data_IF_881782835396
#
_entry.id   IF_881782835396
#
_cell.length_a   1.000
_cell.length_b   1.000
_cell.length_c   1.000
_cell.angle_alpha   90.00
_cell.angle_beta   90.00
_cell.angle_gamma   90.00
#
_symmetry.space_group_name_H-M   'P 1'
#
loop_
_entity.id
_entity.type
_entity.pdbx_description
1 polymer ?
#
# COMPACT_ATOMS: atom_id res chain seq x y z
N UNK A 1 -3.92 -19.51 -33.48
CA UNK A 1 -2.75 -19.01 -33.75
C UNK A 1 -2.90 -17.77 -32.62
N UNK A 2 -2.69 -17.87 -31.02
CA UNK A 2 -2.73 -16.86 -30.29
C UNK A 2 -1.75 -15.99 -30.71
N UNK A 3 -1.95 -14.56 -30.61
CA UNK A 3 -0.98 -13.66 -31.26
C UNK A 3 0.09 -13.13 -30.00
N UNK A 4 0.76 -13.19 -30.24
CA UNK A 4 2.15 -12.94 -29.31
C UNK A 4 2.80 -11.28 -29.16
N UNK A 5 1.75 -11.16 -28.18
CA UNK A 5 1.90 -9.90 -27.74
C UNK A 5 2.75 -9.93 -26.59
N UNK A 6 3.58 -8.87 -26.21
CA UNK A 6 4.09 -8.84 -25.31
C UNK A 6 3.50 -8.27 -24.47
N UNK A 7 3.78 -8.87 -22.87
CA UNK A 7 3.53 -8.58 -21.69
C UNK A 7 2.92 -6.95 -21.18
N UNK A 8 2.10 -6.56 -21.09
CA UNK A 8 1.64 -5.24 -20.64
C UNK A 8 2.68 -4.44 -20.00
N UNK A 9 3.59 -3.56 -19.80
CA UNK A 9 4.52 -3.14 -18.97
C UNK A 9 3.82 -1.71 -18.14
N UNK A 10 3.87 -2.16 -16.48
CA UNK A 10 3.03 -1.50 -15.41
C UNK A 10 3.60 -0.60 -14.70
N UNK A 11 3.77 0.68 -14.32
CA UNK A 11 4.14 1.47 -13.87
C UNK A 11 3.82 1.06 -12.21
N UNK A 12 4.73 0.94 -10.89
CA UNK A 12 3.80 0.63 -10.06
C UNK A 12 4.23 1.74 -8.95
N UNK A 13 3.14 2.33 -8.84
CA UNK A 13 3.58 3.46 -8.04
C UNK A 13 3.66 3.61 -6.94
N UNK A 14 4.96 4.09 -6.26
CA UNK A 14 5.13 3.96 -4.17
C UNK A 14 5.40 5.55 -4.21
N UNK A 15 4.94 6.33 -3.20
CA UNK A 15 4.52 5.45 -1.75
C UNK A 15 2.64 5.44 -2.21
N UNK A 16 2.46 4.37 -1.87
CA UNK A 16 0.45 3.82 -1.34
C UNK A 16 0.44 5.32 -0.31
N UNK A 17 -1.05 5.07 -0.10
CA UNK A 17 -1.77 3.97 -1.54
C UNK A 17 -2.49 4.53 -2.75
N UNK A 18 -1.79 6.06 -3.33
CA UNK A 18 -2.24 6.66 -4.51
C UNK A 18 -1.76 8.28 -4.27
N UNK A 19 -1.30 8.95 -5.25
CA UNK A 19 -0.62 9.85 -5.63
C UNK A 19 -1.10 11.07 -4.85
N UNK A 20 -0.90 12.31 -4.41
CA UNK A 20 -1.29 13.65 -4.13
C UNK A 20 -1.75 14.25 -5.39
N UNK A 21 -2.36 15.53 -5.49
CA UNK A 21 -2.55 16.45 -6.63
C UNK A 21 -1.53 16.70 -6.90
N UNK A 22 -0.52 17.10 -6.12
CA UNK A 22 0.91 17.70 -6.68
C UNK A 22 1.93 16.68 -7.58
N UNK A 23 1.46 15.50 -7.22
CA UNK A 23 2.40 14.82 -8.42
C UNK A 23 1.66 14.39 -9.37
N UNK A 24 0.77 14.67 -9.78
CA UNK A 24 -0.33 14.32 -10.59
C UNK A 24 0.40 14.50 -12.34
N UNK A 25 1.23 15.21 -12.51
CA UNK A 25 2.42 15.63 -13.54
C UNK A 25 3.28 14.41 -13.57
N UNK A 26 3.70 13.94 -12.42
CA UNK A 26 4.96 12.78 -12.69
C UNK A 26 3.95 11.37 -12.79
N UNK A 27 2.55 11.58 -12.84
CA UNK A 27 1.80 9.96 -12.77
C UNK A 27 1.46 10.66 -14.47
N UNK A 28 1.26 10.88 -15.04
CA UNK A 28 1.08 11.46 -16.66
C UNK A 28 2.59 11.02 -17.25
N UNK A 29 3.64 11.80 -16.50
CA UNK A 29 4.63 10.90 -17.39
C UNK A 29 5.06 9.56 -17.43
N UNK A 30 4.92 8.97 -16.43
CA UNK A 30 5.24 7.23 -16.62
C UNK A 30 4.55 6.75 -17.83
N UNK A 31 2.94 7.10 -18.54
CA UNK A 31 2.17 6.92 -19.26
C UNK A 31 3.14 7.04 -20.52
N UNK A 32 4.12 7.79 -20.85
CA UNK A 32 5.61 8.04 -21.78
C UNK A 32 6.23 6.45 -21.94
N UNK A 33 5.95 5.88 -20.86
CA UNK A 33 6.96 4.76 -21.20
C UNK A 33 6.26 3.28 -20.45
N UNK A 34 5.01 3.65 -20.01
CA UNK A 34 4.24 2.41 -19.18
C UNK A 34 2.88 2.51 -20.21
N UNK A 35 2.29 1.17 -20.12
CA UNK A 35 0.62 0.76 -20.49
C UNK A 35 -0.23 1.36 -19.65
N UNK A 36 0.66 0.88 -18.38
CA UNK A 36 -0.54 1.19 -17.12
C UNK A 36 -0.10 1.54 -16.03
N UNK A 37 -0.22 2.37 -14.91
CA UNK A 37 -0.29 2.59 -13.64
C UNK A 37 -0.77 1.79 -12.80
N UNK A 38 0.12 1.44 -11.73
CA UNK A 38 -0.81 0.14 -10.55
C UNK A 38 -0.34 1.20 -9.62
N UNK A 39 -1.30 0.69 -8.40
CA UNK A 39 -1.91 1.51 -7.27
C UNK A 39 -2.10 0.49 -6.06
N UNK A 40 -1.35 0.33 -5.50
CA UNK A 40 -1.53 -0.47 -4.25
C UNK A 40 -2.84 0.22 -3.30
N UNK A 41 -4.24 -0.54 -3.36
CA UNK A 41 -5.33 0.33 -2.97
C UNK A 41 -6.42 -0.32 -2.34
N UNK A 42 -6.55 -0.83 -0.65
CA UNK A 42 -7.15 -1.47 0.20
C UNK A 42 -8.77 -1.17 -0.27
N UNK A 43 -9.10 -2.47 -0.08
CA UNK A 43 -11.09 -2.31 -0.84
C UNK A 43 -11.37 -0.95 -0.08
N UNK A 44 -11.49 -1.22 1.09
CA UNK A 44 -12.11 0.30 2.09
C UNK A 44 -11.70 1.64 1.74
N UNK A 45 -10.91 1.68 0.73
CA UNK A 45 -9.95 3.06 0.03
C UNK A 45 -10.51 3.80 -0.87
N UNK A 46 -11.37 2.17 -1.61
CA UNK A 46 -11.49 2.42 -2.82
C UNK A 46 -12.60 3.67 -3.26
N UNK A 47 -12.16 4.19 -4.66
CA UNK A 47 -12.82 5.88 -5.14
C UNK A 47 -11.71 7.21 -4.20
N UNK A 48 -11.32 6.95 -3.24
CA UNK A 48 -10.56 7.74 -2.96
C UNK A 48 -9.14 8.12 -3.24
N UNK A 49 -8.82 7.71 -4.66
CA UNK A 49 -7.53 7.80 -5.59
C UNK A 49 -8.51 8.61 -6.36
N UNK A 50 -9.90 8.82 -6.64
CA UNK A 50 -10.49 9.38 -7.76
C UNK A 50 -11.01 10.94 -7.24
N UNK A 51 -11.26 10.91 -5.72
CA UNK A 51 -11.31 12.30 -5.08
C UNK A 51 -9.95 13.18 -4.45
N UNK A 52 -9.31 12.21 -4.65
CA UNK A 52 -7.63 12.99 -4.01
C UNK A 52 -7.27 14.11 -5.17
N UNK A 53 -6.90 13.06 -6.49
CA UNK A 53 -7.02 14.15 -7.85
C UNK A 53 -7.63 13.46 -9.13
N UNK A 54 -8.90 14.26 -9.22
CA UNK A 54 -9.61 13.49 -10.33
C UNK A 54 -9.14 14.01 -11.67
N UNK A 55 -7.97 14.73 -11.76
CA UNK A 55 -7.50 15.09 -12.85
C UNK A 55 -6.15 13.96 -13.98
N UNK A 56 -5.57 13.27 -13.11
CA UNK A 56 -5.10 11.96 -13.76
C UNK A 56 -6.36 10.81 -13.35
N UNK A 57 -6.97 10.83 -12.18
CA UNK A 57 -7.43 9.59 -11.95
C UNK A 57 -8.67 9.03 -12.38
N UNK A 58 -9.38 10.11 -13.18
CA UNK A 58 -10.88 9.60 -13.27
C UNK A 58 -10.53 9.39 -15.03
N UNK A 59 -9.37 9.84 -15.51
CA UNK A 59 -9.35 9.77 -16.97
C UNK A 59 -8.53 8.38 -17.41
N UNK A 60 -7.27 7.87 -16.08
CA UNK A 60 -6.63 6.81 -15.70
C UNK A 60 -7.50 5.33 -15.92
N UNK A 61 -8.77 5.49 -14.99
CA UNK A 61 -9.89 4.31 -14.76
C UNK A 61 -10.35 4.53 -15.89
N UNK A 62 -11.12 5.17 -16.00
CA UNK A 62 -12.18 5.06 -17.33
C UNK A 62 -11.10 4.82 -18.59
N UNK A 63 -10.26 4.97 -18.96
CA UNK A 63 -9.21 3.92 -19.96
C UNK A 63 -8.92 2.78 -19.71
N UNK A 64 -9.36 2.70 -18.77
CA UNK A 64 -8.57 1.11 -17.76
C UNK A 64 -6.78 1.60 -17.93
N UNK A 65 -6.34 2.32 -18.15
CA UNK A 65 -4.84 2.93 -17.52
C UNK A 65 -4.95 2.39 -16.26
N UNK A 66 -5.33 2.79 -15.21
CA UNK A 66 -5.58 2.33 -13.71
C UNK A 66 -5.64 0.55 -13.52
N UNK A 67 -4.75 0.26 -12.78
CA UNK A 67 -4.65 -0.93 -12.36
C UNK A 67 -4.83 -0.91 -10.92
N UNK A 68 -5.60 -1.34 -9.96
CA UNK A 68 -5.77 -1.43 -8.72
C UNK A 68 -5.82 -2.82 -7.88
N UNK A 69 -4.77 -2.74 -7.45
CA UNK A 69 -4.34 -4.12 -6.74
C UNK A 69 -4.81 -4.25 -5.07
N UNK A 70 -5.55 -5.01 -5.05
CA UNK A 70 -6.01 -4.95 -3.74
C UNK A 70 -5.35 -5.89 -2.93
N UNK A 71 -4.69 -5.68 -1.86
CA UNK A 71 -3.80 -6.00 -1.14
C UNK A 71 -4.66 -7.24 -0.36
N UNK A 72 -5.67 -6.96 -0.16
CA UNK A 72 -6.62 -8.37 0.44
C UNK A 72 -6.73 -9.27 -0.84
N UNK A 73 -6.33 -9.25 -1.78
CA UNK A 73 -6.68 -10.53 -2.57
C UNK A 73 -5.13 -11.66 -3.04
N UNK A 74 -3.93 -10.49 -2.21
CA UNK A 74 -2.52 -11.13 -2.46
C UNK A 74 -1.77 -11.61 -1.15
N UNK A 75 -2.71 -11.51 0.09
CA UNK A 75 -2.63 -11.88 0.97
C UNK A 75 -3.88 -12.53 1.80
N UNK A 76 -3.73 -14.00 1.74
CA UNK A 76 -5.16 -14.98 2.56
C UNK A 76 -5.06 -14.91 3.50
N UNK A 77 -6.50 -15.48 3.77
CA UNK A 77 -6.41 -15.77 5.63
C UNK A 77 -5.16 -16.72 6.18
N UNK A 78 -4.75 -17.81 5.80
CA UNK A 78 -4.02 -18.57 6.03
C UNK A 78 -2.42 -17.28 6.50
N UNK A 79 -1.73 -16.82 5.42
CA UNK A 79 -1.00 -15.94 5.17
C UNK A 79 -0.67 -14.83 5.87
N UNK A 80 -2.11 -14.11 6.37
CA UNK A 80 -2.62 -13.49 7.54
C UNK A 80 -2.50 -13.99 8.75
N UNK A 81 -2.66 -14.78 9.21
CA UNK A 81 -2.35 -15.80 9.92
C UNK A 81 -1.10 -15.66 10.64
N UNK A 82 -0.24 -15.96 9.98
CA UNK A 82 1.26 -16.50 9.44
C UNK A 82 2.08 -15.89 10.03
N UNK A 83 1.56 -14.03 8.97
CA UNK A 83 1.97 -12.83 9.86
C UNK A 83 1.95 -12.41 10.93
N UNK A 84 0.68 -12.97 11.28
CA UNK A 84 0.21 -12.74 12.62
C UNK A 84 0.99 -12.91 13.67
N UNK A 85 1.48 -14.25 13.81
CA UNK A 85 2.15 -15.42 14.80
C UNK A 85 3.43 -14.74 14.73
N UNK A 86 4.40 -14.52 13.18
CA UNK A 86 5.74 -13.72 12.73
C UNK A 86 5.61 -12.44 13.56
N UNK A 87 4.52 -11.49 13.70
CA UNK A 87 4.57 -10.16 14.48
C UNK A 87 4.53 -10.50 16.07
N UNK A 88 3.77 -11.18 16.06
CA UNK A 88 3.65 -11.85 17.49
C UNK A 88 5.25 -12.20 17.96
N UNK A 89 5.55 -13.19 17.53
CA UNK A 89 6.81 -13.64 18.34
C UNK A 89 7.71 -12.63 18.08
N UNK A 90 7.75 -11.56 17.07
CA UNK A 90 8.70 -10.39 17.05
C UNK A 90 8.72 -9.66 18.24
N UNK A 91 7.35 -9.44 18.81
CA UNK A 91 7.00 -8.10 19.36
C UNK A 91 6.98 -9.63 20.74
N UNK A 92 6.93 -10.16 20.92
CA UNK A 92 6.95 -11.02 22.19
C UNK A 92 8.55 -11.31 22.55
N UNK A 93 9.70 -11.14 21.43
CA UNK A 93 10.69 -11.49 21.78
C UNK A 93 11.37 -9.93 21.85
N UNK A 94 12.90 -9.61 22.27
CA UNK A 94 13.78 -8.54 22.54
C UNK A 94 14.17 -8.28 21.27
N UNK A 95 13.33 -8.30 20.28
CA UNK A 95 14.19 -8.31 18.67
C UNK A 95 13.84 -6.60 17.82
N UNK A 96 12.82 -5.86 19.14
CA UNK A 96 12.60 -4.38 19.03
C UNK A 96 13.58 -3.45 19.99
N UNK A 97 13.77 -4.43 21.08
CA UNK A 97 14.73 -3.57 21.87
C UNK A 97 15.85 -2.68 21.21
N UNK A 98 15.89 -1.48 21.62
CA UNK A 98 16.62 -0.22 21.35
C UNK A 98 16.37 0.31 19.56
N UNK A 99 15.27 -0.28 19.26
CA UNK A 99 14.69 0.22 17.96
C UNK A 99 13.69 1.79 18.02
N UNK A 100 13.42 1.66 19.51
CA UNK A 100 12.55 2.88 19.75
C UNK A 100 13.48 4.23 19.64
N UNK A 101 15.06 3.96 20.03
CA UNK A 101 15.73 5.47 19.72
C UNK A 101 15.98 5.49 18.14
N UNK A 102 15.94 5.04 17.23
CA UNK A 102 15.51 5.60 15.90
C UNK A 102 14.07 6.02 15.32
N UNK A 103 14.29 7.20 15.58
CA UNK A 103 12.89 8.19 15.82
C UNK A 103 12.11 7.68 14.57
N UNK A 104 10.84 7.29 14.53
CA UNK A 104 9.91 7.23 13.48
C UNK A 104 9.52 6.14 13.69
N UNK A 105 10.37 4.84 13.84
CA UNK A 105 9.71 3.67 13.78
C UNK A 105 8.26 2.85 14.06
N UNK A 106 7.57 4.00 15.61
CA UNK A 106 6.37 3.37 16.03
C UNK A 106 4.98 4.05 15.13
N UNK A 107 5.93 5.77 14.46
CA UNK A 107 4.73 6.22 13.67
C UNK A 107 4.62 5.67 11.86
N UNK A 108 5.86 4.72 11.44
CA UNK A 108 5.79 4.41 10.27
C UNK A 108 5.33 2.93 10.11
N UNK A 109 4.99 2.68 11.59
CA UNK A 109 4.37 1.05 11.98
C UNK A 109 3.28 1.24 11.90
N UNK A 110 2.32 2.26 12.26
CA UNK A 110 0.94 2.80 12.28
C UNK A 110 0.33 2.85 10.80
N UNK A 111 1.27 3.66 10.59
CA UNK A 111 0.82 3.83 8.66
C UNK A 111 0.92 2.49 7.78
N UNK A 112 1.67 1.90 7.60
CA UNK A 112 1.98 0.46 7.47
C UNK A 112 1.22 -0.63 7.79
N UNK A 113 0.82 -0.70 9.08
CA UNK A 113 -0.41 -1.56 9.49
C UNK A 113 -1.65 -1.63 9.60
N UNK A 114 -2.04 -0.55 8.39
CA UNK A 114 -3.47 -0.09 8.25
C UNK A 114 -4.70 0.36 9.21
N UNK A 115 -4.16 0.96 10.02
CA UNK A 115 -4.43 1.60 11.04
C UNK A 115 -6.24 1.74 11.07
N UNK A 116 -6.31 2.06 9.45
CA UNK A 116 -7.80 2.21 8.99
C UNK A 116 -8.48 0.90 8.95
N UNK A 117 -7.74 0.06 8.59
CA UNK A 117 -8.06 -1.24 8.36
C UNK A 117 -8.15 -2.37 9.78
N UNK A 118 -7.38 -2.62 10.45
CA UNK A 118 -7.59 -3.29 11.79
C UNK A 118 -6.70 -2.34 12.77
N UNK A 119 -7.58 -1.41 13.42
CA UNK A 119 -6.89 -0.45 14.41
C UNK A 119 -6.98 -0.69 15.55
N UNK A 120 -7.61 -1.63 16.14
CA UNK A 120 -7.39 -2.73 17.34
C UNK A 120 -5.93 -3.13 17.54
N UNK A 121 -5.63 -4.02 16.37
CA UNK A 121 -4.15 -4.33 16.20
C UNK A 121 -2.86 -3.45 15.47
N UNK A 122 -3.09 -2.16 14.89
CA UNK A 122 -2.24 -1.61 14.63
C UNK A 122 -2.03 -0.30 16.27
N UNK A 123 -3.02 -0.50 16.97
CA UNK A 123 -2.88 0.30 17.97
C UNK A 123 -2.58 -0.30 18.71
N UNK A 124 -2.78 -1.39 19.35
CA UNK A 124 -2.19 -2.70 20.35
C UNK A 124 -0.73 -2.52 19.82
N UNK A 125 -0.18 -2.38 18.69
CA UNK A 125 1.37 -2.83 18.14
C UNK A 125 2.05 -1.50 18.38
N UNK A 126 1.26 -0.25 18.19
CA UNK A 126 1.78 1.05 18.62
C UNK A 126 2.30 1.19 19.83
N UNK A 127 1.41 0.81 21.09
CA UNK A 127 1.61 1.38 22.15
C UNK A 127 2.23 0.00 22.77
N UNK A 128 2.74 -0.78 22.05
CA UNK A 128 3.41 -1.82 22.97
C UNK A 128 5.43 -1.54 22.23
N UNK A 129 5.08 -0.85 21.08
CA UNK A 129 6.72 -0.54 20.56
C UNK A 129 7.12 0.72 21.11
N UNK A 130 6.13 1.66 21.30
CA UNK A 130 6.13 2.74 22.53
C UNK A 130 6.97 2.74 23.91
N UNK A 131 6.01 1.37 24.35
CA UNK A 131 7.00 1.24 25.68
C UNK A 131 8.47 0.77 25.72
N UNK A 132 8.99 -0.38 24.74
CA UNK A 132 10.19 -0.03 24.40
C UNK A 132 11.16 0.44 23.86
#
# INVERSE_FOLDING_TARGET
MTDGAAPSEIAYYYPEPYWLAREGGWIKSLLLFFDEVAILLPDYMRGQHVVADPSPAEPLEGRGLLRVIEPEWLVDEPTTAQLGDVMESLVTSEAFDGVAEAAGFAELSMSRMGYRGLPDVAHRLYVELERR
#
